data_IF_791532819280
#
_entry.id   IF_791532819280
#
_cell.length_a   1.000
_cell.length_b   1.000
_cell.length_c   1.000
_cell.angle_alpha   90.00
_cell.angle_beta   90.00
_cell.angle_gamma   90.00
#
_symmetry.space_group_name_H-M   'P 1'
#
loop_
_entity.id
_entity.type
_entity.pdbx_description
1 polymer ?
#
# COMPACT_ATOMS: atom_id res chain seq x y z
N UNK A 1 16.27 -2.05 10.75
CA UNK A 1 16.54 -1.54 9.27
C UNK A 1 15.97 -1.98 8.19
N UNK A 2 15.13 -1.59 7.39
CA UNK A 2 14.96 -2.68 6.42
C UNK A 2 16.23 -2.46 5.19
N UNK A 3 16.65 -3.44 4.32
CA UNK A 3 17.44 -3.58 3.53
C UNK A 3 17.12 -3.98 2.13
N UNK A 4 18.17 -3.62 0.75
CA UNK A 4 17.26 -3.39 -0.72
C UNK A 4 16.69 -4.38 -0.64
N UNK A 5 16.74 -6.11 0.06
CA UNK A 5 16.05 -7.01 0.01
C UNK A 5 14.93 -7.17 0.28
N UNK A 6 14.56 -6.44 1.56
CA UNK A 6 13.30 -6.39 1.91
C UNK A 6 12.32 -5.51 0.87
N UNK A 7 12.52 -4.51 -0.15
CA UNK A 7 11.71 -3.70 -0.66
C UNK A 7 11.42 -4.78 -2.33
N UNK A 8 12.34 -5.43 -2.27
CA UNK A 8 12.38 -6.14 -3.41
C UNK A 8 11.35 -7.23 -3.40
N UNK A 9 11.05 -7.75 -1.69
CA UNK A 9 10.11 -9.31 -1.17
C UNK A 9 8.90 -7.68 -1.45
N UNK A 10 9.02 -7.09 -0.65
CA UNK A 10 7.32 -6.44 -0.61
C UNK A 10 6.77 -6.03 -2.08
N UNK A 11 7.81 -5.45 -2.82
CA UNK A 11 7.31 -5.12 -4.51
C UNK A 11 6.59 -6.65 -5.02
N UNK A 12 7.49 -7.96 -5.03
CA UNK A 12 7.32 -9.42 -5.22
C UNK A 12 5.75 -9.57 -4.67
N UNK A 13 5.81 -9.44 -3.74
CA UNK A 13 4.30 -9.47 -2.69
C UNK A 13 2.98 -8.86 -3.15
N UNK A 14 3.10 -7.85 -3.60
CA UNK A 14 2.25 -6.89 -3.75
C UNK A 14 1.92 -6.79 -5.65
N UNK A 15 2.18 -7.57 -6.36
CA UNK A 15 2.70 -7.72 -7.72
C UNK A 15 1.84 -9.36 -7.74
N UNK A 16 2.48 -10.32 -6.56
CA UNK A 16 1.82 -11.49 -6.87
C UNK A 16 0.16 -11.34 -6.19
N UNK A 17 -0.22 -10.60 -5.81
CA UNK A 17 -1.44 -10.60 -5.27
C UNK A 17 -1.90 -9.40 -5.19
N UNK A 18 -2.40 -9.02 -6.87
CA UNK A 18 -3.20 -7.63 -7.07
C UNK A 18 -4.36 -7.50 -6.24
N UNK A 19 -4.39 -6.32 -5.69
CA UNK A 19 -6.21 -6.27 -4.90
C UNK A 19 -6.70 -5.14 -6.12
N UNK A 20 -7.66 -5.12 -6.77
CA UNK A 20 -8.59 -4.07 -8.00
C UNK A 20 -8.73 -2.88 -7.05
N UNK A 21 -9.40 -1.75 -7.50
CA UNK A 21 -9.59 -0.38 -6.98
C UNK A 21 -10.95 -0.90 -5.54
N UNK A 22 -10.82 -0.32 -4.33
CA UNK A 22 -11.61 -0.72 -3.31
C UNK A 22 -11.61 -1.97 -2.72
N UNK A 23 -10.66 -2.55 -3.04
CA UNK A 23 -10.37 -3.84 -2.67
C UNK A 23 -9.06 -4.30 -1.81
N UNK A 24 -8.19 -3.31 -1.69
CA UNK A 24 -7.24 -3.32 -0.91
C UNK A 24 -6.62 -3.53 0.92
N UNK A 25 -8.14 -4.96 0.87
CA UNK A 25 -7.86 -5.01 2.65
C UNK A 25 -6.24 -5.18 2.89
N UNK A 26 -5.46 -6.50 2.01
CA UNK A 26 -4.29 -6.86 2.78
C UNK A 26 -3.42 -6.17 2.57
N UNK A 27 -3.36 -5.43 1.40
CA UNK A 27 -2.47 -4.03 0.81
C UNK A 27 -2.11 -3.39 2.28
N UNK A 28 -3.60 -2.73 2.68
CA UNK A 28 -3.50 -1.89 3.46
C UNK A 28 -3.27 -2.66 4.80
N UNK A 29 -4.02 -3.58 5.14
CA UNK A 29 -2.73 -4.14 6.17
C UNK A 29 -1.33 -4.41 6.47
N UNK A 30 -0.87 -4.66 5.67
CA UNK A 30 0.37 -4.72 5.17
C UNK A 30 0.85 -3.49 5.72
N UNK A 31 0.29 -2.51 4.88
CA UNK A 31 0.90 -1.09 5.37
C UNK A 31 1.33 -0.72 6.64
N UNK A 32 -0.17 -1.03 7.26
CA UNK A 32 -0.49 -0.57 8.82
C UNK A 32 0.61 -1.61 9.75
N UNK A 33 0.83 -2.95 8.98
CA UNK A 33 2.53 -3.59 9.96
C UNK A 33 3.58 -2.67 9.50
N UNK A 34 3.97 -2.14 8.65
CA UNK A 34 5.15 -1.54 8.22
C UNK A 34 5.40 -0.04 8.92
N UNK A 35 4.17 0.58 8.32
CA UNK A 35 4.23 2.57 8.72
C UNK A 35 3.55 2.35 10.37
N UNK A 36 3.93 1.82 10.97
CA UNK A 36 3.53 1.59 13.00
C UNK A 36 2.93 3.01 13.41
N UNK A 37 3.01 4.32 12.59
CA UNK A 37 2.28 5.61 12.79
C UNK A 37 1.25 5.97 12.08
N UNK A 38 0.14 5.70 11.74
CA UNK A 38 -0.64 6.60 10.83
C UNK A 38 -1.86 6.42 11.68
N UNK A 39 -2.74 7.26 11.32
CA UNK A 39 -4.29 7.75 12.43
C UNK A 39 -5.48 7.01 11.38
N UNK A 40 -6.01 7.45 12.91
CA UNK A 40 -7.07 5.87 13.27
C UNK A 40 -8.30 6.74 12.13
N UNK A 41 -8.58 6.65 10.74
CA UNK A 41 -9.75 6.78 10.52
C UNK A 41 -10.81 5.48 9.77
N UNK A 42 -11.96 6.17 9.45
CA UNK A 42 -12.71 5.24 9.29
C UNK A 42 -12.58 4.72 7.71
N UNK A 43 -11.79 4.67 7.73
CA UNK A 43 -11.38 3.59 6.31
C UNK A 43 -11.42 2.23 5.75
N UNK A 44 -11.74 1.59 5.26
CA UNK A 44 -12.03 0.44 5.15
C UNK A 44 -10.66 -0.04 4.09
N UNK A 45 -10.26 0.38 3.36
CA UNK A 45 -8.87 0.17 2.27
C UNK A 45 -7.97 2.01 2.23
N UNK A 46 -7.19 1.43 2.26
CA UNK A 46 -6.34 2.43 2.25
C UNK A 46 -5.76 3.53 3.87
N UNK A 47 -4.68 4.06 3.76
CA UNK A 47 -4.34 4.87 5.79
C UNK A 47 -3.47 6.12 4.72
N UNK A 48 -3.63 6.53 6.45
CA UNK A 48 -2.73 8.20 6.23
C UNK A 48 -1.77 7.97 7.52
N UNK A 49 -0.62 7.97 6.99
CA UNK A 49 0.55 7.67 7.74
C UNK A 49 1.22 9.26 7.78
N UNK A 50 1.82 9.36 9.45
CA UNK A 50 2.56 10.41 9.68
C UNK A 50 3.64 10.32 10.48
N UNK A 51 4.60 10.52 10.12
CA UNK A 51 5.99 10.70 10.65
C UNK A 51 6.93 11.99 10.35
N UNK A 52 6.95 11.96 12.10
CA UNK A 52 8.11 13.06 12.77
C UNK A 52 6.97 14.25 13.26
N UNK A 53 7.03 15.05 13.67
CA UNK A 53 6.80 16.36 14.01
C UNK A 53 7.38 17.32 14.02
N UNK A 54 6.73 19.39 13.18
CA UNK A 54 6.92 19.68 12.89
C UNK A 54 5.95 20.96 12.34
N UNK A 55 6.33 22.06 12.09
CA UNK A 55 5.64 23.21 11.25
C UNK A 55 5.41 22.86 9.80
N UNK A 56 6.48 22.30 9.46
CA UNK A 56 6.95 22.43 8.16
C UNK A 56 6.85 20.72 7.33
N UNK A 57 5.24 20.14 6.78
CA UNK A 57 4.72 19.27 6.22
C UNK A 57 5.02 19.06 5.29
N UNK A 58 5.66 17.78 4.71
CA UNK A 58 5.38 17.23 3.07
C UNK A 58 4.39 16.00 2.87
N UNK A 59 3.23 15.67 2.46
CA UNK A 59 2.06 15.42 1.79
C UNK A 59 2.83 14.62 0.91
N UNK A 60 2.32 13.23 0.31
CA UNK A 60 2.64 12.43 -0.20
C UNK A 60 1.73 11.53 -0.79
N UNK A 61 0.84 11.29 -1.80
CA UNK A 61 0.13 10.18 -2.37
C UNK A 61 0.72 9.54 -3.16
N UNK A 62 -0.42 8.36 -2.99
CA UNK A 62 0.15 7.13 -3.80
C UNK A 62 -1.15 5.88 -3.54
N UNK A 63 -1.62 5.83 -5.25
CA UNK A 63 -2.20 4.82 -5.09
C UNK A 63 -1.61 3.31 -4.95
N UNK A 64 -2.23 2.94 -4.14
CA UNK A 64 -2.09 1.30 -4.00
C UNK A 64 -2.92 0.07 -4.57
N UNK A 65 -3.75 0.27 -5.43
CA UNK A 65 -4.89 -0.53 -6.91
C UNK A 65 -3.47 -1.42 -7.28
N UNK A 66 -3.76 -2.14 -7.89
CA UNK A 66 -3.66 -2.81 -9.11
C UNK A 66 -3.91 -2.56 -10.53
N UNK A 67 -3.86 -2.91 -11.30
CA UNK A 67 -4.66 -2.83 -12.64
C UNK A 67 -5.36 -4.43 -12.92
N UNK A 68 -6.17 -4.52 -13.51
CA UNK A 68 -6.31 -5.81 -14.13
C UNK A 68 -5.72 -6.95 -14.58
N UNK A 69 -5.47 -8.35 -14.44
CA UNK A 69 -4.63 -8.95 -15.02
C UNK A 69 -5.38 -9.48 -15.75
N UNK A 70 -6.01 -9.14 -16.92
CA UNK A 70 -6.69 -9.59 -18.09
C UNK A 70 -5.94 -9.58 -18.98
N UNK A 71 -5.32 -11.32 -19.06
CA UNK A 71 -5.57 -11.79 -20.41
C UNK A 71 -6.86 -12.30 -21.21
N UNK A 72 -7.61 -11.19 -22.20
CA UNK A 72 -9.21 -11.47 -23.05
C UNK A 72 -8.19 -12.30 -23.89
N UNK A 73 -7.89 -14.09 -23.33
CA UNK A 73 -8.44 -14.71 -24.53
C UNK A 73 -9.74 -15.23 -24.81
N UNK A 74 -10.48 -14.48 -25.93
CA UNK A 74 -11.60 -14.27 -26.48
C UNK A 74 -11.39 -15.54 -27.52
N UNK A 75 -12.26 -17.15 -27.19
CA UNK A 75 -12.32 -18.14 -28.39
C UNK A 75 -13.07 -17.62 -29.64
#
# INVERSE_FOLDING_TARGET
MTNYSTYINWRRQFHRFPELSDQEYKATKTLKQILKSYLDLPLNTGLVAEIGDGEDMVAVRTDIDALPNRRTSTS
#
